data_IF_521964971030
#
_entry.id   IF_521964971030
#
_cell.length_a   1.000
_cell.length_b   1.000
_cell.length_c   1.000
_cell.angle_alpha   90.00
_cell.angle_beta   90.00
_cell.angle_gamma   90.00
#
_symmetry.space_group_name_H-M   'P 1'
#
loop_
_entity.id
_entity.type
_entity.pdbx_description
1 polymer ?
#
# COMPACT_ATOMS: atom_id res chain seq x y z
N UNK A 1 49.54 21.82 1.90
CA UNK A 1 48.75 20.58 1.61
C UNK A 1 47.33 20.61 2.26
N UNK A 2 47.29 20.80 3.58
CA UNK A 2 46.13 21.29 4.54
C UNK A 2 45.13 22.16 4.01
N UNK A 3 45.83 22.99 3.74
CA UNK A 3 44.90 24.23 2.85
C UNK A 3 44.14 23.73 1.87
N UNK A 4 44.68 23.01 0.71
CA UNK A 4 43.50 22.15 -0.58
C UNK A 4 42.88 21.46 0.09
N UNK A 5 43.49 20.58 0.85
CA UNK A 5 41.91 19.83 1.62
C UNK A 5 41.12 20.22 2.11
N UNK A 6 40.94 21.23 3.12
CA UNK A 6 39.74 22.12 3.48
C UNK A 6 39.12 22.56 2.41
N UNK A 7 39.78 23.20 1.52
CA UNK A 7 38.97 23.44 0.25
C UNK A 7 38.43 22.29 -0.43
N UNK A 8 38.71 21.65 -0.62
CA UNK A 8 38.02 20.37 -1.51
C UNK A 8 36.98 19.82 -0.60
N UNK A 9 37.01 19.72 1.04
CA UNK A 9 36.12 19.09 2.33
C UNK A 9 34.67 20.47 2.18
N UNK A 10 35.23 21.75 1.98
CA UNK A 10 34.08 22.84 1.63
C UNK A 10 33.54 22.40 0.56
N UNK A 11 33.53 22.47 -0.67
CA UNK A 11 33.44 22.33 -1.36
C UNK A 11 32.52 21.07 -1.75
N UNK A 12 32.32 20.24 -1.22
CA UNK A 12 31.80 18.99 -1.65
C UNK A 12 29.72 19.23 -0.42
N UNK A 13 30.39 20.33 0.57
CA UNK A 13 29.33 20.34 1.54
C UNK A 13 27.86 21.45 1.10
N UNK A 14 28.83 22.32 -0.21
CA UNK A 14 27.99 23.17 -0.72
C UNK A 14 26.90 22.23 -1.70
N UNK A 15 27.49 21.21 -2.30
CA UNK A 15 26.85 20.58 -3.26
C UNK A 15 25.51 19.89 -3.15
N UNK A 16 26.14 18.96 -1.64
CA UNK A 16 25.36 18.18 -1.06
C UNK A 16 23.76 18.44 -0.62
N UNK A 17 23.24 19.99 -0.83
CA UNK A 17 22.32 20.33 0.17
C UNK A 17 20.94 20.25 -0.45
N UNK A 18 20.85 19.75 -2.03
CA UNK A 18 19.80 20.08 -2.69
C UNK A 18 18.99 19.24 -3.62
N UNK A 19 19.14 17.82 -2.83
CA UNK A 19 18.18 16.66 -3.18
C UNK A 19 16.84 17.19 -2.49
N UNK A 20 16.49 18.02 -3.33
CA UNK A 20 14.49 18.06 -2.91
C UNK A 20 13.86 16.65 -3.43
N UNK A 21 13.64 15.69 -2.26
CA UNK A 21 12.85 14.22 -2.29
C UNK A 21 11.16 15.36 -2.98
N UNK A 22 11.04 14.78 -4.13
CA UNK A 22 10.18 15.12 -5.25
C UNK A 22 9.13 14.04 -4.95
N UNK A 23 8.64 14.38 -3.89
CA UNK A 23 7.13 13.57 -3.51
C UNK A 23 6.03 14.33 -4.07
N UNK A 24 5.91 13.59 -5.30
CA UNK A 24 4.97 13.95 -6.41
C UNK A 24 3.54 14.20 -5.70
N UNK A 25 3.05 14.96 -5.96
CA UNK A 25 1.73 15.24 -5.38
C UNK A 25 0.86 14.47 -6.76
N UNK A 26 0.27 13.09 -6.44
CA UNK A 26 -0.33 12.58 -6.78
C UNK A 26 -1.68 13.18 -6.91
N UNK A 27 -2.15 13.77 -7.81
CA UNK A 27 -4.08 14.33 -7.97
C UNK A 27 -4.89 13.41 -7.67
N UNK A 28 -5.72 12.94 -6.87
CA UNK A 28 -6.39 12.04 -6.92
C UNK A 28 -7.15 11.50 -7.91
N UNK A 29 -7.50 12.55 -9.07
CA UNK A 29 -8.36 12.22 -10.26
C UNK A 29 -6.97 11.16 -11.16
N UNK A 30 -5.71 11.48 -11.17
CA UNK A 30 -4.42 11.20 -11.84
C UNK A 30 -4.80 9.32 -11.59
N UNK A 31 -4.23 9.22 -10.28
CA UNK A 31 -4.12 7.99 -9.83
C UNK A 31 -5.49 7.18 -9.96
N UNK A 32 -6.43 7.44 -10.29
CA UNK A 32 -8.04 6.88 -10.22
C UNK A 32 -7.51 5.78 -11.83
N UNK A 33 -7.18 7.09 -12.70
CA UNK A 33 -7.53 6.60 -14.09
C UNK A 33 -6.23 5.82 -14.44
N UNK A 34 -5.13 5.91 -13.68
CA UNK A 34 -3.95 5.11 -13.78
C UNK A 34 -4.30 3.66 -12.91
N UNK A 35 -4.87 3.76 -12.35
CA UNK A 35 -5.38 2.56 -11.02
C UNK A 35 -6.36 1.70 -12.35
N UNK A 36 -6.98 2.01 -12.38
CA UNK A 36 -7.97 1.48 -14.08
C UNK A 36 -7.13 0.83 -15.32
N UNK A 37 -6.17 1.61 -15.74
CA UNK A 37 -5.25 1.13 -16.68
C UNK A 37 -4.53 -0.12 -16.17
N UNK A 38 -4.80 -0.41 -15.18
CA UNK A 38 -4.01 -2.38 -14.65
C UNK A 38 -2.34 -1.80 -14.69
N UNK A 39 -1.93 -2.93 -13.54
CA UNK A 39 0.07 -2.95 -13.82
C UNK A 39 0.65 -2.48 -12.60
N UNK A 40 -0.95 -2.22 -11.47
CA UNK A 40 -0.37 -2.12 -10.63
C UNK A 40 -0.69 -3.19 -9.58
N UNK A 41 0.18 -3.05 -8.53
CA UNK A 41 -0.14 -3.85 -7.11
C UNK A 41 -0.64 -3.07 -6.43
N UNK A 42 -2.33 -3.41 -5.72
CA UNK A 42 -2.65 -2.26 -4.85
C UNK A 42 -2.64 -2.94 -3.33
N UNK A 43 -1.87 -2.19 -2.58
CA UNK A 43 -1.93 -2.67 -1.06
C UNK A 43 -2.91 -1.65 -0.41
N UNK A 44 -3.76 -2.08 0.24
CA UNK A 44 -5.05 -1.48 1.05
C UNK A 44 -4.80 -1.66 2.30
N UNK A 45 -5.10 -0.53 3.58
CA UNK A 45 -5.24 -1.22 5.28
C UNK A 45 -6.71 -1.58 4.68
N UNK A 46 -7.25 -2.81 5.93
CA UNK A 46 -8.66 -2.93 6.18
C UNK A 46 -9.46 -1.58 6.60
N UNK A 47 -10.37 -1.84 6.36
CA UNK A 47 -11.53 -0.62 6.85
C UNK A 47 -11.70 -0.54 8.44
N UNK A 48 -12.57 0.00 9.08
CA UNK A 48 -12.82 -0.12 10.25
C UNK A 48 -13.06 -1.47 10.85
N UNK A 49 -12.46 -1.62 11.98
CA UNK A 49 -12.30 -2.85 12.66
C UNK A 49 -12.70 -2.74 14.12
N UNK A 50 -13.62 -2.37 14.56
CA UNK A 50 -14.51 -2.10 15.66
C UNK A 50 -15.11 -3.36 16.59
N UNK A 51 -15.37 -4.53 15.60
CA UNK A 51 -16.36 -5.81 16.37
C UNK A 51 -15.19 -6.66 16.68
N UNK A 52 -14.87 -7.09 17.93
CA UNK A 52 -14.17 -8.12 18.59
C UNK A 52 -12.87 -7.60 18.96
N UNK A 53 -11.55 -8.21 19.28
CA UNK A 53 -10.28 -7.87 19.69
C UNK A 53 -9.48 -9.05 19.11
N UNK A 54 -7.89 -8.62 18.56
CA UNK A 54 -7.31 -9.69 18.45
C UNK A 54 -7.12 -10.70 19.19
N UNK A 55 -7.02 -11.68 18.67
CA UNK A 55 -6.85 -13.03 19.65
C UNK A 55 -5.63 -13.91 19.31
N UNK A 56 -5.17 -14.50 19.78
CA UNK A 56 -3.61 -14.78 19.73
C UNK A 56 -3.94 -16.36 19.04
N UNK A 57 -5.27 -17.09 19.14
CA UNK A 57 -5.86 -18.49 18.60
C UNK A 57 -6.91 -18.12 17.91
N UNK A 58 -7.15 -17.54 17.04
CA UNK A 58 -8.00 -16.93 16.12
C UNK A 58 -8.01 -18.63 15.15
N UNK A 59 -8.82 -18.58 14.62
CA UNK A 59 -9.41 -19.74 13.37
C UNK A 59 -9.31 -18.81 11.88
N UNK A 60 -8.65 -19.08 10.99
CA UNK A 60 -8.48 -18.57 9.93
C UNK A 60 -9.88 -19.05 9.15
N UNK A 61 -10.65 -20.07 9.84
CA UNK A 61 -11.88 -21.01 9.20
C UNK A 61 -12.97 -20.97 10.25
N UNK A 62 -12.96 -19.93 10.56
CA UNK A 62 -13.91 -19.25 11.81
C UNK A 62 -14.17 -18.15 11.95
N UNK A 63 -14.66 -16.82 11.13
CA UNK A 63 -14.60 -16.09 11.64
C UNK A 63 -15.20 -14.84 12.87
N UNK A 64 -15.81 -15.81 13.34
CA UNK A 64 -16.35 -15.01 14.72
C UNK A 64 -15.20 -15.46 15.62
N UNK A 65 -13.77 -16.19 15.90
CA UNK A 65 -13.02 -15.59 16.30
C UNK A 65 -12.17 -14.66 15.93
N UNK A 66 -12.04 -13.99 15.02
CA UNK A 66 -11.39 -12.71 14.41
C UNK A 66 -11.69 -11.39 15.04
N UNK A 67 -11.40 -10.50 14.51
CA UNK A 67 -11.43 -9.11 14.90
C UNK A 67 -11.93 -8.83 13.44
N UNK A 68 -13.36 -8.44 13.75
CA UNK A 68 -14.01 -8.38 12.48
C UNK A 68 -14.26 -7.10 12.08
N UNK A 69 -14.43 -6.51 10.51
CA UNK A 69 -14.81 -5.34 10.46
C UNK A 69 -16.47 -4.67 10.43
N UNK A 70 -16.52 -3.68 11.33
CA UNK A 70 -17.90 -3.35 11.70
C UNK A 70 -18.48 -2.74 10.42
N UNK A 71 -20.23 -2.80 10.70
CA UNK A 71 -20.69 -1.97 9.55
C UNK A 71 -20.10 -0.90 8.91
N UNK A 72 -19.49 0.18 9.37
CA UNK A 72 -18.63 1.56 8.62
C UNK A 72 -17.44 0.65 8.20
N UNK A 73 -16.89 -0.26 8.45
CA UNK A 73 -15.52 -0.82 7.75
C UNK A 73 -15.64 -1.68 6.34
N UNK A 74 -17.13 -1.85 6.30
CA UNK A 74 -17.51 -2.94 5.01
C UNK A 74 -18.09 -1.94 4.45
N UNK A 75 -18.42 -0.95 4.85
CA UNK A 75 -19.07 0.27 4.00
C UNK A 75 -18.06 0.58 3.13
N UNK A 76 -16.93 0.85 4.14
CA UNK A 76 -16.03 1.32 3.42
C UNK A 76 -14.71 0.89 2.56
N UNK A 77 -14.86 -0.29 2.73
CA UNK A 77 -14.28 -1.77 1.67
C UNK A 77 -14.98 -1.58 0.44
N UNK A 78 -16.56 -1.59 0.50
CA UNK A 78 -17.30 -1.61 -1.04
C UNK A 78 -17.21 -0.20 -1.66
N UNK A 79 -17.16 1.16 -0.94
CA UNK A 79 -16.82 2.41 -1.36
C UNK A 79 -15.50 2.45 -2.54
N UNK A 80 -14.59 2.15 -1.56
CA UNK A 80 -13.21 2.31 -2.06
C UNK A 80 -12.81 1.38 -3.52
N UNK A 81 -13.56 -0.31 -3.22
CA UNK A 81 -13.60 -1.24 -4.24
C UNK A 81 -14.19 -0.51 -5.60
N UNK A 82 -15.36 0.16 -5.35
CA UNK A 82 -16.67 0.88 -6.01
C UNK A 82 -15.82 1.58 -7.02
N UNK A 83 -14.55 3.04 -5.82
CA UNK A 83 -14.20 4.00 -6.35
C UNK A 83 -12.98 3.71 -7.38
N UNK A 84 -12.23 2.92 -7.18
CA UNK A 84 -10.98 1.92 -7.83
C UNK A 84 -11.74 1.53 -9.32
N UNK A 85 -12.88 0.31 -9.05
CA UNK A 85 -13.36 -0.50 -10.31
C UNK A 85 -13.77 0.58 -10.86
N UNK A 86 -14.72 1.06 -10.52
CA UNK A 86 -15.78 2.45 -11.76
C UNK A 86 -17.07 1.05 -11.80
N UNK A 87 -17.64 1.65 -12.51
CA UNK A 87 -18.55 0.79 -13.29
C UNK A 87 -17.59 -0.83 -14.15
N UNK A 88 -16.84 -0.89 -14.03
CA UNK A 88 -16.41 -2.35 -14.23
C UNK A 88 -16.75 -3.45 -13.42
N UNK A 89 -17.95 -3.26 -13.78
CA UNK A 89 -18.70 -4.45 -12.52
C UNK A 89 -18.75 -6.34 -13.41
N UNK A 90 -17.04 -5.90 -14.25
CA UNK A 90 -16.60 -7.60 -14.64
C UNK A 90 -15.05 -7.79 -14.22
N UNK A 91 -14.77 -7.66 -13.02
CA UNK A 91 -13.77 -8.56 -12.55
C UNK A 91 -13.87 -10.06 -12.41
N UNK A 92 -13.61 -10.81 -13.28
CA UNK A 92 -13.47 -12.50 -13.07
C UNK A 92 -12.60 -12.35 -11.66
N UNK A 93 -12.71 -12.84 -11.00
CA UNK A 93 -11.89 -13.18 -9.92
C UNK A 93 -10.69 -14.57 -10.79
N UNK A 94 -10.01 -14.04 -11.29
CA UNK A 94 -9.07 -15.35 -11.74
C UNK A 94 -8.70 -16.15 -11.14
N UNK A 95 -8.25 -16.03 -9.65
CA UNK A 95 -7.83 -16.75 -8.82
C UNK A 95 -7.76 -15.71 -7.39
N UNK A 96 -7.48 -16.36 -6.07
CA UNK A 96 -7.04 -15.99 -4.83
C UNK A 96 -5.83 -16.65 -4.75
N UNK A 97 -4.97 -15.92 -4.09
CA UNK A 97 -3.77 -16.31 -3.69
C UNK A 97 -3.75 -16.46 -2.48
N UNK A 98 -3.05 -17.27 -1.61
CA UNK A 98 -2.61 -17.29 0.01
C UNK A 98 -1.84 -16.53 0.16
N UNK A 99 -1.35 -15.83 1.34
CA UNK A 99 -0.21 -15.12 1.54
C UNK A 99 0.92 -15.94 1.54
N UNK A 100 1.19 -17.28 2.21
CA UNK A 100 2.57 -18.06 1.35
C UNK A 100 2.79 -17.88 0.14
N UNK A 101 1.74 -18.02 -1.08
CA UNK A 101 2.30 -17.79 -2.26
C UNK A 101 2.70 -16.69 -2.73
N UNK A 102 2.07 -15.41 -2.43
CA UNK A 102 2.30 -14.06 -2.41
C UNK A 102 3.82 -13.91 -1.96
N UNK A 103 4.20 -14.53 -0.97
CA UNK A 103 5.94 -14.35 -0.50
C UNK A 103 6.59 -15.29 -1.14
N UNK A 104 6.31 -16.57 -1.33
CA UNK A 104 6.83 -16.86 -2.40
C UNK A 104 7.17 -16.73 -3.77
N UNK A 105 6.29 -16.17 -4.41
CA UNK A 105 6.35 -15.02 -5.48
C UNK A 105 7.42 -14.25 -5.36
N UNK A 106 7.32 -13.37 -4.51
CA UNK A 106 7.99 -12.20 -4.12
C UNK A 106 9.21 -12.57 -4.16
N UNK A 107 9.72 -13.84 -3.72
CA UNK A 107 11.31 -14.13 -3.37
C UNK A 107 11.04 -13.86 -1.61
N UNK A 108 10.54 -13.56 -1.29
CA UNK A 108 10.56 -13.52 0.65
C UNK A 108 10.61 -15.21 1.19
N UNK A 109 11.56 -15.94 1.33
CA UNK A 109 11.53 -16.90 2.22
C UNK A 109 11.92 -16.26 3.59
#
# INVERSE_FOLDING_TARGET
>A
MYRLCVLFMSLFLIVGASYKADASEISGASILNDLQKGGYILYVRHGDATVGEDQQNFSLADCSTQRNLSALGREQAEKYGNAILGDHKGYQVVGTLKLEDVLQLAGMQ
#
